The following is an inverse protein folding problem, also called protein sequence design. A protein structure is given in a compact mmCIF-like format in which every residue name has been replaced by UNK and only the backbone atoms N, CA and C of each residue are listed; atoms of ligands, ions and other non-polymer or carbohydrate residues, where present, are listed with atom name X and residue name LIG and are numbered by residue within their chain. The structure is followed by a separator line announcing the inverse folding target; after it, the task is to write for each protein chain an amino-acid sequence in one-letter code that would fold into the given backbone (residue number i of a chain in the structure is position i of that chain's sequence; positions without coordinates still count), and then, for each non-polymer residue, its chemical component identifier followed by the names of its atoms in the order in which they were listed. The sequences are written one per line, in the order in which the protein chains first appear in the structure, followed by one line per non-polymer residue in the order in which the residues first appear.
data_IF_918249818674
#
_entry.id   IF_918249818674
#
_cell.length_a   1.000
_cell.length_b   1.000
_cell.length_c   1.000
_cell.angle_alpha   90.00
_cell.angle_beta   90.00
_cell.angle_gamma   90.00
#
_symmetry.space_group_name_H-M   'P 1'
#
loop_
_entity.id
_entity.type
_entity.pdbx_description
1 polymer ?
#
# COMPACT_ATOMS: atom_id res chain seq x y z
N UNK A 1 -28.35 -31.60 18.12
CA UNK A 1 -27.64 -30.48 18.30
C UNK A 1 -26.93 -30.40 19.90
N UNK A 2 -25.83 -30.06 19.84
CA UNK A 2 -24.72 -30.02 20.82
C UNK A 2 -24.62 -28.93 21.90
N UNK A 3 -24.90 -29.28 23.48
CA UNK A 3 -25.22 -28.95 24.51
C UNK A 3 -23.98 -27.51 24.79
N UNK A 4 -23.17 -27.79 24.00
CA UNK A 4 -22.19 -26.71 24.09
C UNK A 4 -22.48 -25.35 22.98
N UNK A 5 -23.00 -25.79 21.98
CA UNK A 5 -23.39 -24.65 21.01
C UNK A 5 -24.41 -23.83 21.55
N UNK A 6 -25.07 -24.12 22.52
CA UNK A 6 -26.79 -23.24 23.02
C UNK A 6 -25.93 -22.83 23.93
N UNK A 7 -25.20 -23.21 25.16
CA UNK A 7 -24.59 -22.59 25.94
C UNK A 7 -23.50 -21.37 25.48
N UNK A 8 -22.84 -21.49 24.63
CA UNK A 8 -22.16 -20.59 23.47
C UNK A 8 -22.97 -19.43 22.59
N UNK A 9 -24.18 -19.80 22.41
CA UNK A 9 -25.21 -18.74 21.71
C UNK A 9 -25.95 -18.21 22.96
N UNK A 10 -26.19 -18.58 24.35
CA UNK A 10 -26.85 -18.36 25.57
C UNK A 10 -26.23 -16.89 26.24
N UNK A 11 -24.64 -17.02 26.07
CA UNK A 11 -23.30 -16.25 26.50
C UNK A 11 -23.24 -15.13 25.63
N UNK A 12 -23.29 -15.44 24.70
CA UNK A 12 -23.12 -14.36 23.51
C UNK A 12 -24.28 -13.67 23.59
N UNK A 13 -25.85 -14.19 23.89
CA UNK A 13 -26.71 -13.18 23.67
C UNK A 13 -26.95 -12.51 24.85
N UNK A 14 -26.15 -12.97 26.14
CA UNK A 14 -26.36 -12.22 27.34
C UNK A 14 -25.36 -11.05 27.13
N UNK A 15 -24.49 -11.27 26.51
CA UNK A 15 -23.08 -10.46 26.70
C UNK A 15 -23.39 -9.39 25.51
N UNK A 16 -24.62 -9.39 24.26
CA UNK A 16 -25.05 -8.44 23.62
C UNK A 16 -26.11 -7.52 23.88
N UNK A 17 -27.06 -8.07 24.88
CA UNK A 17 -27.89 -7.48 25.67
C UNK A 17 -27.24 -6.58 26.78
N UNK A 18 -26.45 -6.05 27.34
CA UNK A 18 -25.57 -5.65 27.72
C UNK A 18 -24.62 -4.61 27.75
N UNK A 19 -24.34 -4.51 26.19
CA UNK A 19 -24.39 -3.42 25.74
C UNK A 19 -25.30 -2.48 24.57
N UNK A 20 -25.52 -1.48 25.30
CA UNK A 20 -26.08 -0.03 24.47
C UNK A 20 -25.97 0.51 23.41
N UNK A 21 -26.17 0.64 22.48
CA UNK A 21 -25.41 1.38 20.81
C UNK A 21 -24.81 2.48 21.35
N UNK A 22 -25.23 3.38 22.49
CA UNK A 22 -24.25 4.08 22.65
C UNK A 22 -22.65 4.00 23.68
N UNK A 23 -22.30 2.48 24.21
CA UNK A 23 -21.47 1.89 24.18
C UNK A 23 -20.22 1.63 22.94
N UNK A 24 -20.95 1.81 21.87
CA UNK A 24 -20.15 1.17 20.42
C UNK A 24 -19.31 2.56 20.27
N UNK A 25 -18.18 2.35 19.79
CA UNK A 25 -17.70 3.94 19.33
C UNK A 25 -17.86 3.99 17.83
N UNK A 26 -17.94 5.43 17.38
CA UNK A 26 -18.59 5.41 15.80
C UNK A 26 -17.70 4.88 15.20
N UNK A 27 -18.14 4.61 14.20
CA UNK A 27 -17.39 4.07 12.84
C UNK A 27 -16.69 4.62 12.85
N UNK A 28 -14.96 4.78 12.30
CA UNK A 28 -14.22 5.84 11.69
C UNK A 28 -14.27 6.21 10.14
N UNK A 29 -15.42 5.94 9.47
CA UNK A 29 -15.56 5.70 7.98
C UNK A 29 -16.80 6.23 7.91
N UNK A 30 -17.14 7.26 8.82
CA UNK A 30 -18.39 8.38 8.43
C UNK A 30 -17.78 9.38 7.66
N UNK A 31 -17.13 9.23 6.79
CA UNK A 31 -16.81 10.17 5.51
C UNK A 31 -17.55 11.87 5.52
N UNK A 32 -16.47 13.02 5.78
CA UNK A 32 -16.86 13.73 5.17
C UNK A 32 -17.45 14.23 4.53
N UNK A 33 -18.43 14.65 3.64
CA UNK A 33 -18.64 14.55 2.59
C UNK A 33 -18.31 16.21 2.87
N UNK A 34 -16.81 16.86 2.18
CA UNK A 34 -16.38 17.78 1.78
C UNK A 34 -16.88 18.42 0.83
N UNK A 35 -18.09 19.21 0.56
CA UNK A 35 -18.63 20.00 -0.17
C UNK A 35 -17.56 21.08 -0.61
N UNK A 36 -16.87 20.26 -1.89
CA UNK A 36 -15.75 21.06 -3.05
C UNK A 36 -17.22 22.04 -3.49
N UNK A 37 -16.88 23.14 -2.82
CA UNK A 37 -18.00 24.52 -3.72
C UNK A 37 -16.51 25.70 -3.98
N UNK A 38 -15.98 25.12 -4.99
CA UNK A 38 -15.20 26.27 -5.86
C UNK A 38 -15.07 27.81 -5.25
N UNK A 39 -13.97 28.19 -4.87
CA UNK A 39 -13.61 29.75 -4.90
C UNK A 39 -12.77 30.01 -6.16
N UNK A 40 -13.07 30.58 -7.17
CA UNK A 40 -12.14 31.41 -8.17
C UNK A 40 -11.52 32.40 -7.75
N UNK A 41 -9.78 32.23 -7.82
CA UNK A 41 -9.21 34.02 -8.27
C UNK A 41 -8.97 34.82 -7.05
N UNK A 42 -7.64 35.22 -6.83
CA UNK A 42 -7.20 36.49 -7.47
C UNK A 42 -5.37 36.49 -6.90
N UNK A 43 -4.76 36.65 -8.96
CA UNK A 43 -3.04 36.69 -8.65
C UNK A 43 -3.27 37.87 -8.49
N UNK A 44 -2.47 38.65 -7.25
CA UNK A 44 -1.63 40.03 -7.19
C UNK A 44 -0.57 40.23 -7.63
N UNK A 45 -0.01 40.69 -8.90
CA UNK A 45 1.37 41.09 -9.46
C UNK A 45 1.53 42.12 -8.65
N UNK A 46 2.83 42.23 -7.71
CA UNK A 46 3.53 43.40 -7.27
C UNK A 46 4.86 43.42 -7.77
N UNK A 47 4.77 44.04 -8.86
CA UNK A 47 6.37 44.92 -8.83
C UNK A 47 6.75 45.97 -8.36
N UNK A 48 7.86 46.16 -7.18
CA UNK A 48 8.28 47.32 -6.32
C UNK A 48 9.58 46.99 -6.77
N UNK A 49 10.15 47.88 -7.67
CA UNK A 49 11.70 48.17 -7.85
C UNK A 49 12.06 49.31 -7.33
N UNK A 50 12.89 49.20 -5.64
CA UNK A 50 13.56 49.93 -4.70
C UNK A 50 14.77 49.72 -4.59
N UNK A 51 16.02 50.27 -5.57
CA UNK A 51 17.32 50.15 -5.21
C UNK A 51 17.80 50.79 -3.63
N UNK A 52 17.80 50.87 -2.69
CA UNK A 52 18.39 51.72 -1.55
C UNK A 52 20.37 50.85 -1.62
N UNK A 53 21.02 51.85 -1.65
CA UNK A 53 22.46 52.01 -1.39
C UNK A 53 22.39 52.52 0.00
N UNK A 54 22.59 51.46 1.50
CA UNK A 54 22.86 51.72 2.45
C UNK A 54 24.09 51.92 2.99
N UNK A 55 25.13 52.68 3.26
CA UNK A 55 26.04 53.09 3.55
C UNK A 55 26.27 52.33 5.18
N UNK A 56 27.26 51.36 5.77
CA UNK A 56 27.25 51.27 7.10
C UNK A 56 26.50 51.60 8.02
N UNK A 57 26.00 50.66 9.16
CA UNK A 57 25.57 50.98 10.33
C UNK A 57 25.75 49.44 11.07
N UNK A 58 26.73 49.61 11.89
CA UNK A 58 26.28 48.22 13.16
C UNK A 58 25.80 48.51 14.32
N UNK A 59 24.48 47.91 13.82
CA UNK A 59 23.81 47.56 15.31
C UNK A 59 23.37 46.23 15.44
N UNK A 60 23.93 45.56 16.37
CA UNK A 60 23.84 44.43 17.36
C UNK A 60 22.54 44.42 17.88
N UNK A 61 21.91 43.58 17.35
CA UNK A 61 20.75 42.92 16.49
C UNK A 61 20.42 41.71 16.41
N UNK A 62 19.81 40.41 17.29
CA UNK A 62 20.01 39.46 16.98
C UNK A 62 19.33 38.96 15.42
N UNK A 63 19.75 37.93 14.61
CA UNK A 63 19.03 36.88 13.80
C UNK A 63 19.34 36.18 14.09
N UNK A 64 18.94 35.17 14.29
CA UNK A 64 19.09 33.45 14.68
C UNK A 64 19.31 33.22 12.86
N UNK A 65 20.07 32.67 12.14
CA UNK A 65 20.30 31.73 11.31
C UNK A 65 20.77 30.78 11.28
N UNK A 66 18.88 30.37 12.29
CA UNK A 66 18.90 29.23 11.78
C UNK A 66 18.80 28.47 10.33
N UNK A 67 20.19 28.18 10.29
CA UNK A 67 21.04 26.89 8.93
C UNK A 67 20.09 26.12 9.12
N UNK A 68 18.74 26.11 8.85
CA UNK A 68 18.27 24.57 8.08
C UNK A 68 18.86 24.29 7.00
N UNK A 69 19.89 23.61 6.39
CA UNK A 69 20.26 23.15 5.78
C UNK A 69 19.14 22.58 4.57
N UNK A 70 18.98 23.28 3.46
CA UNK A 70 18.14 22.34 2.63
C UNK A 70 18.33 21.19 2.31
N UNK A 71 18.03 19.55 3.06
CA UNK A 71 18.23 18.71 2.66
C UNK A 71 18.23 18.37 1.14
N UNK A 72 18.71 18.01 0.27
CA UNK A 72 18.50 17.81 -1.05
C UNK A 72 17.62 16.93 -1.31
N UNK A 73 16.45 17.29 -1.80
CA UNK A 73 15.12 16.72 -2.16
C UNK A 73 15.31 15.07 -2.65
N UNK A 74 15.43 13.95 -1.85
CA UNK A 74 15.93 13.01 -2.84
C UNK A 74 15.04 12.64 -3.87
N UNK A 75 16.03 12.38 -5.00
CA UNK A 75 15.22 12.11 -6.41
C UNK A 75 13.74 11.05 -5.78
N UNK A 76 12.47 11.36 -6.26
CA UNK A 76 11.60 10.79 -5.60
C UNK A 76 11.77 9.44 -6.07
N UNK A 77 11.74 8.11 -4.86
CA UNK A 77 11.91 6.85 -5.30
C UNK A 77 11.20 6.39 -5.71
N UNK A 78 11.43 5.41 -6.48
CA UNK A 78 10.17 4.33 -7.14
C UNK A 78 10.14 3.29 -6.35
N UNK A 79 8.48 3.05 -5.97
CA UNK A 79 8.17 2.08 -5.23
C UNK A 79 8.07 0.55 -5.80
N UNK A 80 8.75 -0.38 -5.32
CA UNK A 80 7.82 -1.97 -5.69
C UNK A 80 6.89 -2.11 -5.39
N UNK A 81 6.00 -3.00 -5.70
CA UNK A 81 4.88 -3.22 -5.22
C UNK A 81 5.20 -5.28 -5.91
N UNK A 82 4.78 -6.47 -4.95
CA UNK A 82 4.52 -7.76 -5.80
C UNK A 82 3.31 -8.21 -5.47
N UNK A 83 2.52 -8.90 -6.55
CA UNK A 83 1.10 -9.23 -6.76
C UNK A 83 1.40 -10.80 -6.60
N UNK A 84 1.71 -11.30 -5.18
CA UNK A 84 1.02 -12.92 -5.37
C UNK A 84 -0.01 -13.33 -5.80
N UNK A 85 -0.49 -14.62 -6.86
CA UNK A 85 -1.10 -15.09 -6.92
C UNK A 85 -1.70 -16.35 -6.59
N UNK A 86 -2.61 -16.68 -6.32
CA UNK A 86 -3.11 -18.18 -5.96
C UNK A 86 -2.48 -19.33 -6.16
N UNK A 87 -2.23 -19.98 -5.05
CA UNK A 87 -1.38 -21.36 -5.40
C UNK A 87 -2.24 -22.52 -4.26
N UNK A 88 -2.23 -23.79 -4.64
CA UNK A 88 -2.60 -24.51 -4.16
C UNK A 88 -2.52 -24.48 -2.48
N UNK A 89 -1.00 -24.25 -1.42
CA UNK A 89 -0.86 -24.18 -0.88
C UNK A 89 -0.99 -22.83 -0.09
N UNK A 90 -1.38 -21.69 -0.95
CA UNK A 90 -1.77 -20.37 -0.40
C UNK A 90 -2.74 -20.65 0.80
N UNK A 91 -2.33 -19.88 1.91
CA UNK A 91 -3.96 -20.37 3.25
C UNK A 91 -4.22 -18.78 3.06
N UNK A 92 -5.01 -18.37 1.98
CA UNK A 92 -5.81 -17.36 1.61
C UNK A 92 -7.05 -17.65 1.27
N UNK A 93 -8.57 -17.76 1.89
CA UNK A 93 -9.42 -18.35 1.87
C UNK A 93 -10.06 -18.30 0.45
N UNK A 94 -9.63 -17.36 0.14
CA UNK A 94 -10.06 -16.64 -1.51
C UNK A 94 -9.50 -17.14 -2.59
N UNK A 95 -8.69 -18.20 -2.17
CA UNK A 95 -8.34 -19.00 -3.39
C UNK A 95 -8.41 -20.01 -3.74
N UNK A 96 -9.23 -20.73 -2.27
CA UNK A 96 -9.56 -21.87 -2.23
C UNK A 96 -9.16 -23.53 -2.48
N UNK A 97 -8.08 -23.16 -2.12
CA UNK A 97 -6.42 -24.04 -2.05
C UNK A 97 -6.47 -24.76 -3.88
N UNK A 98 -6.72 -23.46 -4.63
CA UNK A 98 -6.27 -23.11 -6.09
C UNK A 98 -5.15 -22.57 -6.80
N UNK A 99 -4.69 -22.80 -8.00
CA UNK A 99 -3.62 -22.15 -8.47
C UNK A 99 -4.72 -21.31 -9.52
N UNK A 100 -4.02 -19.70 -9.41
CA UNK A 100 -4.81 -18.99 -10.58
C UNK A 100 -4.66 -19.65 -11.76
N UNK A 101 -5.67 -18.93 -12.40
CA UNK A 101 -6.14 -19.71 -13.74
C UNK A 101 -5.45 -18.46 -14.62
N UNK A 102 -5.24 -18.89 -16.24
CA UNK A 102 -4.78 -18.16 -17.48
C UNK A 102 -5.28 -16.60 -17.14
N UNK A 103 -6.74 -17.02 -17.35
CA UNK A 103 -7.66 -15.73 -17.39
C UNK A 103 -7.77 -15.06 -16.48
N UNK A 104 -7.34 -15.29 -14.84
CA UNK A 104 -7.49 -14.29 -13.90
C UNK A 104 -6.43 -13.52 -13.69
N UNK A 105 -4.76 -14.44 -14.39
CA UNK A 105 -3.43 -14.22 -14.20
C UNK A 105 -3.51 -12.92 -15.26
N UNK A 106 -4.72 -13.14 -16.07
CA UNK A 106 -4.33 -11.57 -17.19
C UNK A 106 -5.37 -10.89 -16.68
N UNK A 107 -6.24 -10.68 -16.78
CA UNK A 107 -7.46 -9.91 -15.66
C UNK A 107 -6.71 -8.94 -14.69
N UNK A 108 -5.53 -9.93 -13.73
CA UNK A 108 -5.08 -8.88 -13.09
C UNK A 108 -3.60 -8.39 -13.57
N UNK A 109 -3.32 -8.69 -14.61
CA UNK A 109 -1.82 -7.89 -15.42
C UNK A 109 -2.91 -6.66 -16.29
N UNK A 110 -4.27 -7.22 -16.70
CA UNK A 110 -4.59 -5.76 -16.92
C UNK A 110 -5.45 -4.73 -16.00
N UNK A 111 -5.77 -4.98 -15.38
CA UNK A 111 -6.15 -4.28 -13.79
C UNK A 111 -4.81 -3.64 -13.51
N UNK A 112 -3.38 -3.81 -13.53
CA UNK A 112 -2.47 -3.07 -13.04
C UNK A 112 -2.13 -2.30 -14.10
N UNK A 113 -2.13 -2.84 -15.33
CA UNK A 113 -1.76 -1.84 -16.52
C UNK A 113 -2.35 -0.54 -16.61
N UNK A 114 -3.81 -0.70 -16.52
CA UNK A 114 -4.50 0.14 -16.15
C UNK A 114 -4.35 1.62 -14.96
N UNK A 115 -3.63 1.20 -14.10
CA UNK A 115 -3.78 2.24 -12.71
C UNK A 115 -2.57 3.14 -13.19
N UNK A 116 -3.33 4.69 -13.12
CA UNK A 116 -2.56 5.92 -13.70
C UNK A 116 -0.66 5.67 -12.90
N UNK A 117 -0.87 4.72 -11.68
CA UNK A 117 0.44 4.85 -10.84
C UNK A 117 1.28 3.76 -11.35
N UNK A 118 1.20 2.67 -12.01
CA UNK A 118 1.79 1.78 -12.74
C UNK A 118 2.70 2.27 -13.82
N UNK A 119 3.82 1.80 -13.68
CA UNK A 119 4.72 2.48 -14.18
C UNK A 119 5.74 0.95 -15.44
N UNK A 120 5.47 -0.37 -14.91
CA UNK A 120 5.63 -1.13 -15.69
C UNK A 120 4.81 -2.35 -15.07
N UNK A 121 4.53 -3.49 -15.46
CA UNK A 121 4.45 -4.99 -14.93
C UNK A 121 4.99 -5.87 -15.73
N UNK A 122 5.69 -6.61 -15.03
CA UNK A 122 6.61 -8.08 -14.92
C UNK A 122 5.65 -9.07 -14.50
N UNK A 123 5.70 -10.03 -15.88
CA UNK A 123 5.07 -11.15 -14.76
C UNK A 123 6.44 -12.37 -14.37
N UNK A 124 6.27 -13.01 -13.15
CA UNK A 124 7.46 -13.67 -12.65
C UNK A 124 6.83 -14.97 -12.59
N UNK A 125 7.40 -16.12 -13.50
CA UNK A 125 6.78 -17.26 -13.40
C UNK A 125 6.52 -17.82 -12.31
N UNK A 126 6.38 -19.18 -11.60
CA UNK A 126 6.83 -19.96 -10.63
C UNK A 126 8.59 -20.43 -10.48
N UNK A 127 8.41 -21.27 -11.70
CA UNK A 127 9.96 -21.41 -12.15
C UNK A 127 11.20 -20.04 -11.43
N UNK A 128 10.64 -19.07 -12.15
CA UNK A 128 11.52 -18.33 -12.00
C UNK A 128 11.78 -17.86 -10.60
N UNK A 129 10.60 -17.41 -10.02
CA UNK A 129 10.64 -16.71 -8.56
C UNK A 129 11.34 -18.11 -7.64
N UNK A 130 11.19 -19.39 -7.80
CA UNK A 130 11.39 -20.09 -7.38
C UNK A 130 13.04 -20.50 -7.10
N UNK A 131 13.40 -20.35 -8.41
CA UNK A 131 15.22 -20.01 -8.50
C UNK A 131 15.82 -18.86 -8.29
N UNK A 132 14.90 -17.77 -7.86
CA UNK A 132 15.12 -16.51 -6.92
C UNK A 132 15.10 -16.76 -5.55
N UNK A 133 14.13 -17.50 -5.41
CA UNK A 133 13.98 -17.78 -3.72
C UNK A 133 15.28 -18.71 -3.21
N UNK A 134 15.56 -19.56 -4.33
CA UNK A 134 16.85 -20.84 -3.80
C UNK A 134 18.04 -19.63 -3.90
N UNK A 135 18.37 -18.64 -4.69
CA UNK A 135 19.35 -18.19 -4.22
C UNK A 135 19.29 -17.59 -3.30
N UNK A 136 18.49 -16.89 -2.61
CA UNK A 136 18.64 -15.92 -1.74
C UNK A 136 18.27 -16.24 -0.13
N UNK A 137 17.80 -18.09 -0.39
CA UNK A 137 17.31 -17.92 1.24
C UNK A 137 17.53 -19.74 0.87
N UNK A 138 18.52 -20.29 -0.06
CA UNK A 138 18.80 -21.63 -0.27
C UNK A 138 19.69 -22.86 0.84
N UNK A 139 20.23 -21.75 1.65
CA UNK A 139 21.10 -21.62 2.77
C UNK A 139 20.56 -22.06 4.24
N UNK A 140 19.51 -21.45 4.11
CA UNK A 140 18.69 -21.22 5.36
C UNK A 140 17.56 -22.61 5.37
N UNK A 141 17.84 -23.67 6.18
CA UNK A 141 17.46 -24.71 6.86
C UNK A 141 16.10 -25.12 6.75
N UNK A 142 15.37 -23.53 7.45
CA UNK A 142 13.63 -23.53 7.31
C UNK A 142 13.44 -23.59 5.86
N UNK A 143 13.74 -23.40 5.10
CA UNK A 143 13.52 -23.47 3.70
C UNK A 143 13.62 -24.44 2.67
N UNK A 144 14.26 -25.53 3.33
CA UNK A 144 15.05 -26.61 2.89
C UNK A 144 13.75 -27.46 2.21
N UNK A 145 12.49 -27.50 2.74
CA UNK A 145 11.27 -28.49 2.65
C UNK A 145 10.66 -27.83 1.10
N UNK A 146 10.83 -26.48 0.93
CA UNK A 146 9.63 -25.60 -0.07
C UNK A 146 10.35 -26.04 -1.31
N UNK A 147 8.77 -27.02 -1.91
CA UNK A 147 9.16 -27.25 -2.97
C UNK A 147 8.61 -26.23 -4.17
N UNK A 148 9.22 -26.34 -5.39
CA UNK A 148 9.03 -25.78 -6.57
C UNK A 148 7.36 -24.80 -6.43
N UNK A 149 6.14 -25.70 -6.53
CA UNK A 149 4.87 -25.69 -5.86
C UNK A 149 4.85 -24.65 -5.00
N UNK A 150 5.12 -24.29 -4.08
CA UNK A 150 5.13 -23.58 -3.00
C UNK A 150 5.23 -21.95 -3.29
N UNK A 151 6.27 -21.57 -4.02
CA UNK A 151 6.23 -20.80 -4.29
C UNK A 151 5.62 -20.00 -5.47
N UNK A 152 4.24 -18.98 -5.12
CA UNK A 152 4.12 -18.40 -5.91
C UNK A 152 4.24 -17.69 -7.31
N UNK A 153 3.66 -17.75 -8.23
CA UNK A 153 4.16 -16.82 -8.98
C UNK A 153 3.34 -15.66 -8.98
N UNK A 154 3.88 -14.11 -9.55
CA UNK A 154 3.51 -13.25 -9.05
C UNK A 154 3.85 -11.62 -9.86
N UNK A 155 3.19 -10.93 -10.33
CA UNK A 155 3.31 -9.48 -10.93
C UNK A 155 4.37 -8.60 -10.50
N UNK A 156 5.28 -8.53 -10.71
CA UNK A 156 6.40 -7.10 -10.09
C UNK A 156 5.95 -6.22 -10.69
N UNK A 157 5.42 -5.20 -9.90
CA UNK A 157 5.04 -4.00 -9.95
C UNK A 157 6.00 -2.59 -9.81
N UNK A 158 6.09 -2.35 -11.10
CA UNK A 158 7.24 -1.01 -10.76
C UNK A 158 6.31 0.56 -10.67
N UNK A 159 6.38 1.28 -9.97
CA UNK A 159 5.38 2.63 -9.56
C UNK A 159 5.99 3.68 -10.24
N UNK A 160 5.25 4.44 -10.64
CA UNK A 160 5.86 6.10 -11.04
C UNK A 160 6.18 6.55 -9.70
N UNK A 161 7.23 7.57 -10.16
CA UNK A 161 8.42 8.51 -8.46
C UNK A 161 6.59 9.62 -7.87
N UNK A 162 6.59 9.15 -6.78
CA UNK A 162 5.53 9.64 -6.16
C UNK A 162 4.42 8.89 -6.15
N UNK A 163 4.50 7.72 -6.36
CA UNK A 163 3.00 7.06 -6.02
C UNK A 163 2.53 6.69 -4.96
N UNK A 164 1.95 6.52 -4.07
CA UNK A 164 1.09 5.99 -3.20
C UNK A 164 1.45 4.01 -3.16
N UNK A 165 2.28 3.40 -2.77
CA UNK A 165 1.88 2.06 -2.83
C UNK A 165 0.58 1.33 -2.33
N UNK A 166 -0.06 1.69 -1.57
CA UNK A 166 -1.41 1.39 -0.91
C UNK A 166 -2.13 1.39 -1.50
N UNK A 167 -2.11 3.00 -2.29
CA UNK A 167 -3.31 3.04 -3.16
C UNK A 167 -3.56 2.18 -4.81
N UNK A 168 -2.49 1.32 -4.98
CA UNK A 168 -1.88 -0.18 -5.83
C UNK A 168 -2.65 -1.18 -4.99
N UNK A 169 -2.39 -1.26 -3.83
CA UNK A 169 -2.37 -2.35 -3.46
C UNK A 169 -3.77 -2.52 -2.99
N UNK A 170 -4.07 -1.86 -2.44
CA UNK A 170 -6.13 -1.66 -2.44
C UNK A 170 -6.76 -1.66 -3.67
N UNK A 171 -6.10 -1.15 -4.89
CA UNK A 171 -6.83 -1.60 -6.15
C UNK A 171 -6.99 -3.03 -6.41
N UNK A 172 -5.97 -4.10 -6.06
CA UNK A 172 -5.97 -5.21 -6.80
C UNK A 172 -6.43 -5.98 -5.27
N UNK A 173 -6.15 -5.91 -4.40
CA UNK A 173 -6.41 -6.69 -3.42
C UNK A 173 -8.00 -7.11 -3.27
N UNK A 174 -8.14 -8.73 -3.29
CA UNK A 174 -9.72 -9.31 -3.35
C UNK A 174 -10.20 -9.50 -5.08
N UNK A 175 -8.55 -9.17 -5.88
CA UNK A 175 -9.11 -9.41 -7.30
C UNK A 175 -9.08 -11.09 -7.49
N UNK A 176 -10.22 -11.77 -7.73
CA UNK A 176 -10.10 -13.09 -8.31
C UNK A 176 -8.57 -13.50 -8.27
N UNK A 177 -7.92 -14.62 -8.22
CA UNK A 177 -6.77 -15.48 -8.66
C UNK A 177 -5.32 -14.34 -7.80
N UNK A 178 -5.92 -13.24 -6.65
CA UNK A 178 -4.70 -12.71 -6.24
C UNK A 178 -4.42 -13.25 -4.41
N UNK A 179 -3.40 -13.33 -4.19
CA UNK A 179 -3.19 -14.05 -3.01
C UNK A 179 -2.79 -13.03 -2.00
N UNK A 180 -1.70 -12.34 -2.34
CA UNK A 180 -1.33 -11.17 -1.21
C UNK A 180 -0.35 -10.51 -2.10
N UNK A 181 -0.55 -8.79 -1.63
CA UNK A 181 0.11 -7.77 -2.36
C UNK A 181 1.09 -7.61 -1.02
N UNK A 182 2.35 -7.39 -1.34
CA UNK A 182 3.45 -6.82 -0.59
C UNK A 182 4.12 -5.64 -1.07
N UNK A 183 4.26 -4.55 -0.36
CA UNK A 183 4.94 -3.32 -0.97
C UNK A 183 6.16 -3.88 -0.52
N UNK A 184 7.16 -3.75 -1.36
CA UNK A 184 9.02 -4.26 -1.11
C UNK A 184 9.27 -2.71 -0.39
N UNK A 185 9.74 -3.21 0.49
CA UNK A 185 10.57 -1.91 1.49
C UNK A 185 11.92 -2.01 0.94
N UNK A 186 12.72 -0.97 0.87
CA UNK A 186 14.14 -0.63 0.48
C UNK A 186 14.60 -1.02 1.86
#
# INVERSE_FOLDING_TARGET
MNATEERLRDALKTVGETLAAEDVPPPRFAGRRRAMFSRPVLVAAAVAASAVVAVGGVTAGAVFTSGEKARPLSPAREAKVAVFLCVRTSSNPSCEKRDATAQQREAVKNLLERLPQVRKVEYESKRDAYERFKERFGKDERFLRLQPGDVPDSMRVTLRAGAKPKTVMMAVLGTPGVDQVLIEKR
#
